data_IF_894882540491
#
_entry.id   IF_894882540491
#
_cell.length_a   1.000
_cell.length_b   1.000
_cell.length_c   1.000
_cell.angle_alpha   90.00
_cell.angle_beta   90.00
_cell.angle_gamma   90.00
#
_symmetry.space_group_name_H-M   'P 1'
#
loop_
_entity.id
_entity.type
_entity.pdbx_description
1 polymer ?
#
# COMPACT_ATOMS: atom_id res chain seq x y z
N UNK A 1 31.70 21.13 -12.88
CA UNK A 1 32.13 19.75 -12.63
C UNK A 1 31.64 19.00 -11.23
N UNK A 2 32.38 20.23 -9.90
CA UNK A 2 31.20 19.65 -8.30
C UNK A 2 29.43 19.50 -8.53
N UNK A 3 29.68 20.38 -8.84
CA UNK A 3 27.55 20.42 -9.29
C UNK A 3 27.30 19.10 -10.00
N UNK A 4 27.60 18.95 -10.93
CA UNK A 4 27.06 17.25 -11.87
C UNK A 4 27.27 16.20 -10.95
N UNK A 5 28.32 15.75 -10.12
CA UNK A 5 28.83 15.02 -8.90
C UNK A 5 28.02 14.76 -7.74
N UNK A 6 27.56 16.01 -7.19
CA UNK A 6 26.64 16.22 -6.66
C UNK A 6 25.28 15.86 -6.77
N UNK A 7 24.75 16.11 -8.19
CA UNK A 7 23.69 15.92 -8.87
C UNK A 7 22.98 14.46 -9.20
N UNK A 8 24.30 13.94 -9.32
CA UNK A 8 24.30 11.93 -9.94
C UNK A 8 23.96 11.42 -8.32
N UNK A 9 24.85 12.02 -7.25
CA UNK A 9 24.43 11.53 -5.81
C UNK A 9 22.82 10.97 -5.33
N UNK A 10 22.12 12.37 -5.93
CA UNK A 10 20.89 12.39 -5.86
C UNK A 10 19.83 10.95 -6.56
N UNK A 11 20.43 10.58 -7.27
CA UNK A 11 20.25 8.99 -8.08
C UNK A 11 20.35 7.81 -7.55
N UNK A 12 21.41 8.31 -6.64
CA UNK A 12 22.13 6.36 -6.44
C UNK A 12 21.03 5.44 -5.42
N UNK A 13 20.74 4.37 -6.10
CA UNK A 13 20.26 3.62 -4.98
C UNK A 13 20.45 3.54 -3.32
N UNK A 14 19.18 3.54 -2.76
CA UNK A 14 19.47 3.35 -1.17
C UNK A 14 18.34 2.93 -0.59
N UNK A 15 18.87 1.88 0.40
CA UNK A 15 18.15 0.54 0.83
C UNK A 15 17.08 1.71 1.96
N UNK A 16 16.28 1.71 1.52
CA UNK A 16 15.21 2.25 2.79
C UNK A 16 14.26 1.56 3.35
N UNK A 17 13.79 1.70 5.32
CA UNK A 17 13.12 0.70 5.94
C UNK A 17 11.65 1.24 5.57
N UNK A 18 11.07 0.06 5.53
CA UNK A 18 9.42 0.61 5.32
C UNK A 18 8.60 -0.59 5.74
N UNK A 19 7.25 -0.15 6.59
CA UNK A 19 6.60 -0.96 7.29
C UNK A 19 5.24 -1.35 6.00
N UNK A 20 5.16 -2.53 6.48
CA UNK A 20 4.18 -3.27 5.64
C UNK A 20 2.76 -4.31 6.63
N UNK A 21 2.08 -4.39 6.39
CA UNK A 21 0.90 -4.81 7.08
C UNK A 21 0.32 -6.22 6.15
N UNK A 22 0.95 -7.30 6.33
CA UNK A 22 1.09 -8.62 5.88
C UNK A 22 0.37 -9.49 6.12
N UNK A 23 -0.27 -10.38 5.46
CA UNK A 23 -1.03 -11.45 5.85
C UNK A 23 -0.06 -12.66 6.83
N UNK A 24 -0.85 -12.79 8.44
CA UNK A 24 -0.23 -14.12 9.04
C UNK A 24 -1.11 -15.10 8.70
N UNK A 25 -0.94 -16.14 7.98
CA UNK A 25 -1.84 -17.21 7.75
C UNK A 25 -1.78 -18.38 9.45
N UNK A 26 -1.35 -18.33 10.27
CA UNK A 26 -1.22 -18.97 11.50
C UNK A 26 -1.82 -18.15 12.51
N UNK A 27 -2.29 -16.58 12.21
CA UNK A 27 -3.22 -15.86 13.37
C UNK A 27 -4.10 -15.59 12.61
N UNK A 28 -4.38 -15.75 11.37
CA UNK A 28 -5.40 -15.15 10.41
C UNK A 28 -5.51 -13.43 10.58
N UNK A 29 -4.43 -12.91 11.21
CA UNK A 29 -4.60 -11.06 11.13
C UNK A 29 -3.33 -11.00 10.50
N UNK A 30 -3.11 -9.59 10.47
CA UNK A 30 -2.55 -8.93 9.89
C UNK A 30 -1.40 -9.10 10.88
N UNK A 31 0.22 -8.84 9.86
CA UNK A 31 1.12 -8.99 11.29
C UNK A 31 2.07 -7.40 10.65
N UNK A 32 2.54 -6.91 11.43
CA UNK A 32 3.53 -5.53 11.47
C UNK A 32 4.85 -6.20 10.49
N UNK A 33 5.35 -5.65 9.46
CA UNK A 33 6.33 -6.40 8.65
C UNK A 33 7.69 -5.56 8.44
N UNK A 34 8.75 -5.08 9.35
CA UNK A 34 9.29 -4.12 8.46
C UNK A 34 9.93 -5.15 6.73
N UNK A 35 10.41 -4.43 5.80
CA UNK A 35 10.89 -4.59 4.82
C UNK A 35 11.75 -3.38 4.41
N UNK A 36 12.31 -3.76 2.93
CA UNK A 36 13.33 -2.89 2.82
C UNK A 36 13.16 -2.40 0.77
N UNK A 37 13.05 -0.99 1.06
CA UNK A 37 12.69 -1.13 -0.50
C UNK A 37 13.76 -0.22 -1.09
N UNK A 38 14.31 -0.46 -2.38
CA UNK A 38 15.26 0.88 -3.27
C UNK A 38 14.81 1.87 -3.39
N UNK A 39 15.56 2.99 -2.97
CA UNK A 39 15.20 4.13 -3.01
C UNK A 39 16.02 5.56 -3.50
N UNK A 40 15.69 6.79 -3.77
CA UNK A 40 16.89 7.33 -4.41
C UNK A 40 16.41 8.60 -3.50
N UNK A 41 17.66 9.36 -3.03
CA UNK A 41 17.69 10.87 -2.44
C UNK A 41 16.69 11.26 -3.13
N UNK A 42 16.55 11.47 -4.27
CA UNK A 42 15.58 12.50 -5.31
C UNK A 42 14.06 12.06 -4.75
N UNK A 43 13.85 10.70 -4.82
CA UNK A 43 12.27 9.70 -4.23
C UNK A 43 12.13 10.21 -2.81
N UNK A 44 13.12 10.15 -1.58
CA UNK A 44 12.92 10.53 -0.42
C UNK A 44 12.68 12.04 -0.16
N UNK A 45 13.25 12.90 -1.13
CA UNK A 45 13.03 14.44 -0.78
C UNK A 45 12.60 15.34 -2.08
N UNK A 46 12.18 14.79 -2.86
CA UNK A 46 11.62 15.34 -4.05
C UNK A 46 9.98 14.68 -4.31
N UNK A 47 10.46 13.65 -4.92
CA UNK A 47 9.11 12.37 -5.50
C UNK A 47 8.65 11.75 -4.07
N UNK A 48 7.81 12.10 -3.49
CA UNK A 48 7.52 11.14 -2.15
C UNK A 48 6.51 10.13 -2.57
N UNK A 49 5.58 10.95 -3.83
CA UNK A 49 4.91 9.37 -4.50
C UNK A 49 5.39 8.26 -4.79
N UNK A 50 6.73 8.33 -5.31
CA UNK A 50 7.51 7.23 -5.40
C UNK A 50 7.40 6.43 -4.36
N UNK A 51 7.70 6.26 -3.40
CA UNK A 51 8.10 5.68 -2.12
C UNK A 51 6.70 5.18 -1.98
N UNK A 52 5.49 5.91 -1.62
CA UNK A 52 4.27 5.68 -1.57
C UNK A 52 3.63 4.27 -2.67
N UNK A 53 3.77 4.22 -3.71
CA UNK A 53 3.45 3.76 -4.81
C UNK A 53 4.73 2.34 -4.52
N UNK A 54 5.94 2.48 -3.78
CA UNK A 54 6.59 1.55 -4.07
C UNK A 54 6.68 0.51 -3.06
N UNK A 55 5.88 1.25 -1.60
CA UNK A 55 5.23 0.34 -0.73
C UNK A 55 3.65 -0.81 -1.23
N UNK A 56 3.27 0.26 -1.70
CA UNK A 56 2.05 -0.67 -2.31
C UNK A 56 2.62 -1.56 -3.24
N UNK A 57 3.21 -1.85 -4.43
CA UNK A 57 3.80 -2.58 -4.88
C UNK A 57 4.89 -3.58 -4.51
N UNK A 58 5.21 -3.38 -3.36
CA UNK A 58 5.89 -4.47 -2.34
C UNK A 58 5.16 -5.24 -1.78
N UNK A 59 3.65 -5.05 -0.88
CA UNK A 59 2.79 -5.52 -0.40
C UNK A 59 2.12 -6.34 -1.52
N UNK A 60 1.72 -5.82 -2.96
CA UNK A 60 1.33 -6.93 -4.09
C UNK A 60 2.26 -7.57 -4.22
N UNK A 61 3.58 -7.41 -4.72
CA UNK A 61 4.50 -8.69 -4.75
C UNK A 61 4.52 -9.74 -3.34
N UNK A 62 4.72 -9.11 -2.05
CA UNK A 62 4.72 -10.25 -1.37
C UNK A 62 3.23 -11.05 -1.22
N UNK A 63 1.98 -10.41 -1.30
CA UNK A 63 0.95 -11.10 -1.44
C UNK A 63 1.29 -12.51 -2.67
N UNK A 64 1.53 -11.65 -3.81
CA UNK A 64 1.58 -12.74 -5.04
C UNK A 64 2.54 -13.95 -4.46
N UNK A 65 3.42 -13.49 -3.90
CA UNK A 65 4.95 -14.76 -3.64
C UNK A 65 4.04 -15.78 -2.21
N UNK A 66 3.61 -15.16 -1.54
CA UNK A 66 3.16 -16.67 -0.54
C UNK A 66 2.11 -16.90 -1.19
N UNK A 67 1.88 -18.23 -0.82
CA UNK A 67 0.79 -19.40 -0.73
C UNK A 67 -0.89 -19.14 -0.49
N UNK A 68 -1.14 -17.75 -0.27
CA UNK A 68 -2.84 -18.38 0.06
C UNK A 68 -3.00 -16.47 -0.97
N UNK A 69 -1.83 -15.85 -1.83
CA UNK A 69 -2.31 -15.13 -2.60
C UNK A 69 -2.80 -13.81 -1.87
N UNK A 70 -2.56 -13.05 -0.90
CA UNK A 70 -3.62 -12.64 0.35
C UNK A 70 -2.92 -11.79 1.29
N UNK A 71 -2.61 -10.31 1.51
CA UNK A 71 -4.08 -9.68 1.35
C UNK A 71 -4.46 -8.88 0.65
N UNK A 72 -3.54 -9.03 -0.61
CA UNK A 72 -3.52 -8.56 -2.13
C UNK A 72 -4.20 -9.53 -2.96
N UNK A 73 -5.41 -9.58 -3.53
CA UNK A 73 -5.78 -10.20 -4.81
C UNK A 73 -5.01 -10.62 -5.87
N UNK A 74 -4.85 -11.78 -6.46
CA UNK A 74 -4.00 -12.44 -7.04
C UNK A 74 -4.16 -11.37 -8.97
N UNK A 75 -3.25 -11.03 -9.44
CA UNK A 75 -3.70 -10.05 -10.69
C UNK A 75 -3.96 -8.51 -10.30
N UNK A 76 -3.67 -8.08 -9.11
CA UNK A 76 -4.25 -7.10 -8.90
C UNK A 76 -2.61 -5.45 -9.55
N UNK A 77 -3.40 -4.65 -9.98
CA UNK A 77 -2.54 -3.51 -10.69
C UNK A 77 -2.35 -2.08 -9.55
N UNK A 78 -1.42 -1.55 -9.36
CA UNK A 78 -1.23 -0.37 -9.14
C UNK A 78 -1.62 0.39 -10.05
N UNK A 79 -2.47 1.31 -10.63
CA UNK A 79 -3.17 2.26 -11.50
C UNK A 79 -2.47 3.54 -11.45
N UNK A 80 -2.51 4.04 -9.81
CA UNK A 80 -2.18 5.70 -9.66
C UNK A 80 -1.92 5.50 -8.03
N UNK A 81 -1.20 6.33 -7.35
CA UNK A 81 -1.26 6.57 -6.45
C UNK A 81 -0.91 8.21 -6.03
N UNK A 82 -1.67 9.12 -5.36
CA UNK A 82 -0.97 10.14 -5.30
C UNK A 82 -1.67 10.49 -3.41
N UNK A 83 -1.26 11.67 -3.35
CA UNK A 83 -1.19 12.17 -1.80
C UNK A 83 -1.30 13.91 -1.88
N UNK A 84 -2.89 14.11 -1.04
CA UNK A 84 -3.51 15.00 -0.95
C UNK A 84 -4.16 15.61 0.24
N UNK A 85 -4.07 16.93 1.11
CA UNK A 85 -4.25 17.09 2.00
C UNK A 85 -4.04 15.93 3.17
N UNK A 86 -3.15 15.41 3.04
CA UNK A 86 -2.79 14.09 3.73
C UNK A 86 -3.95 13.05 3.98
N UNK A 87 -4.35 12.75 2.50
CA UNK A 87 -4.70 11.16 2.42
C UNK A 87 -4.62 10.55 0.58
N UNK A 88 -4.00 9.64 1.47
CA UNK A 88 -3.56 8.41 -0.34
C UNK A 88 -4.94 8.35 -1.08
N UNK A 89 -4.76 9.00 -2.28
CA UNK A 89 -5.72 8.04 -3.11
C UNK A 89 -5.35 7.21 -3.77
N UNK A 90 -5.35 5.95 -3.91
CA UNK A 90 -4.80 5.04 -4.07
C UNK A 90 -5.81 4.11 -5.36
N UNK A 91 -5.44 4.25 -6.34
CA UNK A 91 -6.47 3.23 -7.65
C UNK A 91 -5.82 2.30 -7.75
N UNK A 92 -6.70 0.81 -8.00
CA UNK A 92 -6.22 -0.16 -8.03
C UNK A 92 -7.04 -0.73 -9.60
N UNK A 93 -6.38 -1.46 -10.38
CA UNK A 93 -7.80 -2.32 -11.27
C UNK A 93 -8.69 -2.88 -10.41
N UNK A 94 -9.18 -3.81 -11.39
CA UNK A 94 -10.66 -3.90 -11.64
C UNK A 94 -10.11 -5.17 -10.71
N UNK A 95 -9.09 -6.20 -10.70
CA UNK A 95 -8.66 -7.70 -10.58
C UNK A 95 -8.56 -7.53 -8.85
N UNK A 96 -8.34 -6.84 -7.99
CA UNK A 96 -8.45 -6.28 -6.71
C UNK A 96 -10.08 -6.35 -5.90
N UNK A 97 -10.68 -6.22 -6.89
CA UNK A 97 -12.31 -6.55 -5.99
C UNK A 97 -12.88 -7.78 -7.02
N UNK A 98 -12.67 -7.92 -8.20
CA UNK A 98 -13.20 -9.43 -8.92
C UNK A 98 -12.44 -10.18 -8.32
N UNK A 99 -11.22 -10.20 -8.57
CA UNK A 99 -10.84 -11.60 -7.24
C UNK A 99 -10.66 -11.91 -5.93
N UNK A 100 -10.96 -10.81 -5.28
CA UNK A 100 -10.83 -10.72 -3.99
C UNK A 100 -11.80 -12.10 -3.66
N UNK A 101 -11.52 -13.05 -2.58
CA UNK A 101 -12.23 -13.94 -1.60
C UNK A 101 -13.11 -13.83 -1.11
N UNK A 102 -13.40 -13.04 -0.93
CA UNK A 102 -14.70 -12.02 -0.48
C UNK A 102 -14.59 -12.07 1.06
N UNK A 103 -16.05 -12.49 1.89
CA UNK A 103 -16.00 -12.69 3.43
C UNK A 103 -15.39 -11.39 4.15
N UNK A 104 -16.10 -11.06 5.02
CA UNK A 104 -15.89 -9.89 6.43
C UNK A 104 -14.48 -9.92 6.86
N UNK A 105 -14.20 -10.90 7.33
CA UNK A 105 -12.94 -11.01 7.74
C UNK A 105 -11.38 -10.78 6.10
N UNK A 106 -11.68 -11.52 4.93
CA UNK A 106 -10.76 -11.13 4.35
C UNK A 106 -10.63 -9.64 3.82
N UNK A 107 -11.75 -9.23 3.50
CA UNK A 107 -11.91 -7.80 3.56
C UNK A 107 -11.95 -7.07 4.17
N UNK A 108 -11.23 -6.80 5.17
CA UNK A 108 -10.93 -6.20 6.39
C UNK A 108 -9.65 -6.22 6.14
N UNK A 109 -8.88 -7.28 6.10
CA UNK A 109 -7.47 -7.85 6.08
C UNK A 109 -7.01 -6.95 4.91
N UNK A 110 -7.68 -6.97 3.88
CA UNK A 110 -7.40 -6.66 2.13
C UNK A 110 -7.30 -5.10 2.28
N UNK A 111 -8.40 -4.28 3.08
CA UNK A 111 -8.25 -3.21 3.12
C UNK A 111 -7.43 -2.43 4.08
N UNK A 112 -7.24 -2.87 5.31
CA UNK A 112 -5.91 -2.60 6.21
C UNK A 112 -4.76 -2.80 6.11
N UNK A 113 -4.60 -4.17 5.12
CA UNK A 113 -3.39 -3.78 4.70
C UNK A 113 -2.82 -2.91 3.81
N UNK A 114 -3.56 -2.08 3.31
CA UNK A 114 -3.22 -1.28 1.95
C UNK A 114 -3.21 0.26 3.04
N UNK A 115 -4.22 0.45 4.25
CA UNK A 115 -4.38 1.64 4.47
C UNK A 115 -3.35 1.54 5.87
N UNK A 116 -3.06 0.70 6.45
CA UNK A 116 -2.15 0.62 7.98
C UNK A 116 -0.58 0.99 7.30
N UNK A 117 -0.07 0.17 6.13
CA UNK A 117 1.00 0.34 5.68
C UNK A 117 1.40 1.84 5.05
N UNK A 118 0.38 2.45 3.83
CA UNK A 118 0.57 3.76 3.94
C UNK A 118 0.42 5.16 5.02
N UNK A 119 -0.53 4.57 6.30
CA UNK A 119 -0.56 5.18 7.42
C UNK A 119 0.94 5.46 8.04
N UNK A 120 1.23 4.50 7.87
CA UNK A 120 3.08 4.39 8.96
C UNK A 120 3.65 5.96 8.11
N UNK A 121 3.76 6.37 7.05
CA UNK A 121 4.02 7.59 6.67
C UNK A 121 3.20 8.72 7.48
N UNK A 122 3.66 9.48 8.19
CA UNK A 122 3.18 10.30 9.06
C UNK A 122 2.38 11.48 8.66
N UNK A 123 2.83 12.23 7.55
CA UNK A 123 2.27 13.15 6.51
C UNK A 123 0.59 12.23 6.08
N UNK A 124 0.59 11.36 5.89
CA UNK A 124 -0.64 10.49 5.27
C UNK A 124 -1.42 9.93 6.89
N UNK A 125 -2.71 10.39 6.78
CA UNK A 125 -3.46 10.65 7.90
C UNK A 125 -4.79 9.51 7.71
N UNK A 126 -4.81 9.37 6.44
CA UNK A 126 -5.95 8.71 5.11
C UNK A 126 -5.77 7.72 4.12
N UNK A 127 -6.68 7.21 3.56
CA UNK A 127 -6.28 6.33 2.30
C UNK A 127 -7.95 5.92 1.69
N UNK A 128 -7.73 6.57 0.84
CA UNK A 128 -9.29 6.46 0.21
C UNK A 128 -8.99 5.28 -1.11
N UNK A 129 -9.41 4.19 -1.07
CA UNK A 129 -9.35 2.96 -2.14
C UNK A 129 -10.34 3.73 -3.08
N UNK A 130 -9.54 3.63 -4.60
CA UNK A 130 -10.49 3.59 -5.80
C UNK A 130 -10.27 2.61 -6.88
N UNK A 131 -11.35 1.95 -7.71
CA UNK A 131 -10.86 0.73 -8.44
C UNK A 131 -11.66 1.24 -9.92
N UNK A 132 -10.57 1.17 -10.84
CA UNK A 132 -10.69 1.55 -11.77
C UNK A 132 -10.86 2.79 -12.11
N UNK A 133 -10.51 4.27 -11.26
CA UNK A 133 -10.64 5.65 -10.88
C UNK A 133 -12.26 6.22 -10.58
N UNK A 134 -12.68 5.15 -10.32
CA UNK A 134 -14.11 5.39 -9.54
C UNK A 134 -14.01 4.87 -8.05
N UNK A 135 -14.55 5.71 -7.10
CA UNK A 135 -15.14 5.27 -6.04
C UNK A 135 -16.04 4.13 -5.47
N UNK A 136 -15.55 3.41 -5.00
CA UNK A 136 -16.65 1.87 -4.76
C UNK A 136 -17.18 1.95 -3.53
N UNK A 137 -18.12 1.47 -2.97
CA UNK A 137 -19.07 1.01 -1.47
C UNK A 137 -18.16 0.35 -0.76
N UNK A 138 -17.89 -0.72 -1.71
CA UNK A 138 -16.66 -1.96 -0.26
C UNK A 138 -16.12 -3.03 -1.45
N UNK A 139 -15.53 -3.52 -1.77
CA UNK A 139 -14.62 -4.67 -1.90
C UNK A 139 -15.54 -6.26 -1.65
N UNK A 140 -16.36 -6.35 -0.50
CA UNK A 140 -17.29 -7.67 -0.42
C UNK A 140 -18.17 -7.33 0.05
N UNK A 141 -19.08 -6.25 0.76
CA UNK A 141 -19.94 -5.99 1.55
C UNK A 141 -20.33 -5.60 3.16
N UNK A 142 -18.94 -5.47 3.26
CA UNK A 142 -18.36 -5.49 4.87
C UNK A 142 -17.50 -3.86 5.55
N UNK A 143 -16.69 -3.57 4.35
CA UNK A 143 -16.03 -2.16 4.78
C UNK A 143 -16.54 -1.02 3.44
N UNK A 144 -17.04 0.03 4.10
CA UNK A 144 -17.37 1.22 3.50
C UNK A 144 -16.33 1.96 2.93
N UNK A 145 -15.92 1.73 1.63
CA UNK A 145 -14.92 2.67 0.97
C UNK A 145 -15.45 3.78 0.76
N UNK A 146 -16.76 4.59 0.53
CA UNK A 146 -17.25 5.48 -0.10
C UNK A 146 -16.62 6.84 0.85
N UNK A 147 -15.74 6.39 1.92
CA UNK A 147 -15.03 7.70 2.70
C UNK A 147 -13.38 7.16 2.70
N UNK A 148 -12.78 8.03 3.12
CA UNK A 148 -11.16 7.87 3.25
C UNK A 148 -10.81 7.25 4.54
N UNK A 149 -10.46 6.07 4.83
CA UNK A 149 -10.36 5.14 5.65
C UNK A 149 -8.84 5.94 6.55
N UNK A 150 -9.05 5.59 8.19
CA UNK A 150 -7.85 5.82 8.92
C UNK A 150 -7.51 4.42 9.67
N UNK A 151 -6.19 4.72 10.20
CA UNK A 151 -5.12 3.44 10.88
C UNK A 151 -6.23 2.66 11.56
N UNK A 152 -6.16 1.37 11.57
CA UNK A 152 -6.89 0.66 12.25
C UNK A 152 -6.37 -0.51 12.75
N UNK A 153 -5.35 -0.76 14.32
CA UNK A 153 -4.68 -1.94 14.18
C UNK A 153 -5.51 -2.96 14.94
N UNK A 154 -6.57 -2.91 15.29
CA UNK A 154 -7.76 -4.01 15.98
C UNK A 154 -7.40 -5.20 15.17
N UNK A 155 -6.95 -5.53 13.89
CA UNK A 155 -6.65 -6.81 13.22
C UNK A 155 -5.19 -6.98 13.39
N UNK A 156 -3.99 -6.26 14.37
CA UNK A 156 -2.51 -6.76 14.03
C UNK A 156 -2.41 -7.34 15.57
N UNK A 157 -1.47 -8.76 14.75
CA UNK A 157 -1.08 -9.11 15.99
C UNK A 157 0.57 -9.70 15.94
#
# INVERSE_FOLDING_TARGET
MLIFIIFLFFFLPLKTKVVLYTYNPDTQNLKKSDSEIETTLAERLIFRDSIYKKVILNLIDESNKNQYHFPIPRGTKLLSLSVKDGIAYVNFSEEFRKNHPGGSLGEILTVYSVVNSLTEFPEIKKVQILIGGAFVETLAGHVDLTSPLEKDLSMVR
#
